data_IF_289233155759
#
_entry.id   IF_289233155759
#
_cell.length_a   1.000
_cell.length_b   1.000
_cell.length_c   1.000
_cell.angle_alpha   90.00
_cell.angle_beta   90.00
_cell.angle_gamma   90.00
#
_symmetry.space_group_name_H-M   'P 1'
#
loop_
_entity.id
_entity.type
_entity.pdbx_description
1 polymer ?
#
# COMPACT_ATOMS: atom_id res chain seq x y z
N UNK A 1 4.42 -34.12 17.55
CA UNK A 1 6.10 -34.07 18.67
C UNK A 1 5.80 -32.43 18.09
N UNK A 2 5.34 -31.06 19.02
CA UNK A 2 5.25 -30.02 18.53
C UNK A 2 6.58 -28.91 18.48
N UNK A 3 7.18 -27.78 17.42
CA UNK A 3 8.42 -27.31 18.09
C UNK A 3 8.08 -26.15 18.85
N UNK A 4 6.53 -25.98 19.71
CA UNK A 4 6.50 -24.81 20.29
C UNK A 4 6.33 -24.77 21.50
N UNK A 5 7.30 -25.66 22.22
CA UNK A 5 7.47 -25.66 23.69
C UNK A 5 8.84 -24.78 24.23
N UNK A 6 9.92 -24.90 23.33
CA UNK A 6 11.13 -24.14 23.98
C UNK A 6 11.54 -22.79 23.68
N UNK A 7 9.93 -21.99 23.86
CA UNK A 7 10.13 -20.57 23.81
C UNK A 7 10.19 -19.23 25.50
N UNK A 8 9.77 -20.54 26.12
CA UNK A 8 9.66 -19.22 27.67
C UNK A 8 10.48 -19.17 28.68
N UNK A 9 11.70 -19.34 28.86
CA UNK A 9 12.57 -19.97 29.84
C UNK A 9 14.20 -19.01 29.24
N UNK A 10 14.30 -18.05 28.48
CA UNK A 10 15.53 -17.33 28.12
C UNK A 10 15.31 -15.90 28.88
N UNK A 11 14.80 -15.14 29.38
CA UNK A 11 14.65 -13.66 30.13
C UNK A 11 15.24 -13.39 31.69
N UNK A 12 16.29 -14.16 31.98
CA UNK A 12 16.94 -13.83 32.73
C UNK A 12 18.55 -13.71 32.75
N UNK A 13 19.20 -12.60 32.74
CA UNK A 13 20.84 -12.98 33.02
C UNK A 13 21.14 -13.08 34.00
N UNK A 14 22.43 -14.20 34.07
CA UNK A 14 22.36 -14.82 35.56
C UNK A 14 23.29 -13.69 36.26
N UNK A 15 23.06 -13.66 37.42
CA UNK A 15 23.39 -12.48 38.41
C UNK A 15 24.73 -13.26 39.12
N UNK A 16 26.08 -12.13 38.30
CA UNK A 16 27.19 -12.06 38.47
C UNK A 16 27.55 -12.56 40.27
N UNK A 17 28.13 -13.13 41.27
CA UNK A 17 28.29 -12.97 42.32
C UNK A 17 29.80 -12.02 42.97
N UNK A 18 30.23 -11.41 43.47
CA UNK A 18 31.10 -10.47 44.48
C UNK A 18 31.98 -10.94 44.35
N UNK A 19 33.01 -10.61 43.43
CA UNK A 19 34.60 -10.53 43.70
C UNK A 19 35.18 -9.11 42.73
N UNK A 20 35.89 -8.53 43.38
CA UNK A 20 36.92 -7.78 43.15
C UNK A 20 36.45 -5.98 43.48
N UNK A 21 37.32 -5.43 44.69
CA UNK A 21 37.15 -4.06 45.26
C UNK A 21 38.08 -2.82 43.93
N UNK A 22 37.27 -2.23 43.55
CA UNK A 22 37.78 -1.63 43.29
C UNK A 22 37.05 0.32 43.63
N UNK A 23 37.77 1.35 43.50
CA UNK A 23 36.72 2.21 44.25
C UNK A 23 35.34 3.33 42.89
N UNK A 24 33.96 2.54 43.99
CA UNK A 24 33.02 3.29 43.30
C UNK A 24 33.09 4.55 43.02
N UNK A 25 33.40 5.50 41.44
CA UNK A 25 33.01 6.72 40.96
C UNK A 25 31.60 6.62 40.79
N UNK A 26 30.82 7.57 41.82
CA UNK A 26 29.48 7.69 41.71
C UNK A 26 28.69 8.17 40.22
N UNK A 27 29.55 7.87 39.21
CA UNK A 27 29.39 9.02 37.97
C UNK A 27 29.53 7.55 36.50
N UNK A 28 28.59 6.95 36.43
CA UNK A 28 28.45 6.04 35.09
C UNK A 28 29.25 7.27 34.23
N UNK A 29 30.71 6.76 33.66
CA UNK A 29 31.62 7.22 32.60
C UNK A 29 30.80 7.33 31.23
N UNK A 30 30.82 7.91 30.72
CA UNK A 30 29.84 8.60 29.49
C UNK A 30 29.74 7.00 28.62
N UNK A 31 28.62 6.53 27.99
CA UNK A 31 28.68 5.80 27.11
C UNK A 31 29.63 5.21 26.30
N UNK A 32 30.97 4.72 26.08
CA UNK A 32 31.67 4.82 24.75
C UNK A 32 30.41 4.53 23.47
N UNK A 33 30.60 5.54 22.48
CA UNK A 33 30.11 5.47 21.23
C UNK A 33 29.63 4.05 20.67
N UNK A 34 30.17 2.65 21.05
CA UNK A 34 29.91 1.24 21.04
C UNK A 34 28.41 0.88 22.06
N UNK A 35 28.11 1.72 22.89
CA UNK A 35 27.22 1.82 23.97
C UNK A 35 25.68 2.35 23.08
N UNK A 36 25.61 3.21 22.42
CA UNK A 36 24.53 3.51 21.75
C UNK A 36 24.32 2.79 20.28
N UNK A 37 24.83 1.65 19.90
CA UNK A 37 23.69 1.03 19.10
C UNK A 37 23.05 -0.02 19.25
N UNK A 38 22.01 -0.12 18.11
CA UNK A 38 20.84 -0.69 18.62
C UNK A 38 21.19 -1.91 18.62
N UNK A 39 20.85 -2.97 19.41
CA UNK A 39 21.53 -4.81 19.73
C UNK A 39 21.35 -5.38 18.65
N UNK A 40 20.37 -5.36 17.68
CA UNK A 40 20.26 -5.68 16.59
C UNK A 40 21.41 -5.14 15.23
N UNK A 41 21.91 -4.17 15.62
CA UNK A 41 23.11 -3.69 14.79
C UNK A 41 24.41 -4.28 15.53
N UNK A 42 24.46 -4.08 17.15
CA UNK A 42 25.75 -5.22 17.54
C UNK A 42 26.03 -6.29 16.88
N UNK A 43 25.06 -7.16 17.12
CA UNK A 43 25.07 -8.58 16.75
C UNK A 43 25.48 -8.33 15.12
N UNK A 44 25.10 -8.56 14.48
CA UNK A 44 25.20 -7.67 12.82
C UNK A 44 26.53 -7.54 13.05
N UNK A 45 26.79 -6.85 13.63
CA UNK A 45 28.49 -5.87 13.11
C UNK A 45 29.45 -7.53 14.10
N UNK A 46 29.25 -8.16 14.71
CA UNK A 46 29.91 -9.49 15.51
C UNK A 46 29.68 -10.78 15.11
N UNK A 47 28.36 -10.57 14.07
CA UNK A 47 28.25 -12.06 12.83
C UNK A 47 29.10 -11.25 11.29
N UNK A 48 29.21 -10.47 11.38
CA UNK A 48 29.80 -9.62 9.62
C UNK A 48 30.33 -8.73 10.59
N UNK A 49 31.59 -8.90 10.53
CA UNK A 49 32.63 -7.87 10.96
C UNK A 49 32.89 -7.69 9.37
N UNK A 50 33.39 -6.10 9.58
CA UNK A 50 33.88 -4.84 8.74
C UNK A 50 34.93 -5.74 7.90
N UNK A 51 35.65 -5.88 6.60
CA UNK A 51 36.53 -6.04 6.23
C UNK A 51 37.95 -5.39 6.91
N UNK A 52 39.23 -6.42 7.28
CA UNK A 52 40.28 -5.69 7.83
C UNK A 52 40.52 -4.18 7.34
N UNK A 53 40.40 -3.91 5.93
CA UNK A 53 40.90 -2.93 4.99
C UNK A 53 39.36 -1.92 4.63
N UNK A 54 38.26 -2.09 5.65
CA UNK A 54 37.61 -0.94 5.43
C UNK A 54 37.93 -0.14 6.35
N UNK A 55 38.22 0.92 5.81
CA UNK A 55 38.55 2.31 6.64
C UNK A 55 37.51 2.55 7.70
N UNK A 56 37.67 3.33 9.34
CA UNK A 56 36.84 3.28 10.08
C UNK A 56 35.99 4.21 9.19
N UNK A 57 34.74 4.26 9.58
CA UNK A 57 33.72 5.33 9.02
C UNK A 57 34.48 7.38 9.84
N UNK A 58 34.73 7.95 8.69
CA UNK A 58 35.46 9.02 9.16
C UNK A 58 34.51 10.15 10.44
N UNK A 59 33.62 9.84 10.80
CA UNK A 59 32.70 10.18 11.69
C UNK A 59 33.47 9.48 13.23
N UNK A 60 33.71 8.12 13.26
CA UNK A 60 34.39 7.72 14.55
C UNK A 60 35.77 7.41 14.48
N UNK A 61 36.48 8.18 13.28
CA UNK A 61 38.34 8.05 13.36
C UNK A 61 38.54 9.18 14.60
N UNK A 62 39.51 9.05 15.55
CA UNK A 62 39.74 9.81 16.85
C UNK A 62 40.64 10.67 15.73
N UNK A 63 41.96 10.48 15.17
CA UNK A 63 42.82 11.12 14.26
C UNK A 63 42.53 11.88 13.03
N UNK A 64 40.82 11.64 12.94
CA UNK A 64 40.29 13.03 12.44
C UNK A 64 39.44 13.89 13.32
N UNK A 65 39.31 14.22 14.48
CA UNK A 65 38.74 14.50 15.67
C UNK A 65 40.57 15.61 16.27
N UNK A 66 41.86 14.88 16.09
CA UNK A 66 42.64 15.62 16.76
C UNK A 66 42.76 16.71 15.80
N UNK A 67 43.12 18.28 15.85
CA UNK A 67 43.56 19.13 15.09
C UNK A 67 45.00 19.28 14.42
N UNK A 68 45.94 18.39 15.56
CA UNK A 68 47.39 18.10 15.08
C UNK A 68 47.14 16.89 14.27
N UNK A 69 46.68 15.55 13.93
CA UNK A 69 46.92 14.86 13.19
C UNK A 69 47.13 14.82 11.73
N UNK A 70 47.06 16.00 11.27
CA UNK A 70 47.23 16.50 10.15
C UNK A 70 46.31 15.52 9.20
N UNK A 71 45.45 14.79 9.07
CA UNK A 71 44.43 13.51 8.67
C UNK A 71 43.72 14.52 7.90
N UNK A 72 43.83 14.20 6.45
CA UNK A 72 42.79 15.05 5.48
C UNK A 72 41.41 14.15 5.28
N UNK A 73 40.52 14.95 5.41
CA UNK A 73 39.05 14.10 5.09
C UNK A 73 38.91 13.95 3.77
N UNK A 74 37.94 12.46 3.73
CA UNK A 74 37.60 11.77 2.19
C UNK A 74 36.57 12.86 1.44
N UNK A 75 37.13 13.21 0.33
CA UNK A 75 36.86 14.29 -1.00
C UNK A 75 35.44 14.46 -0.53
N UNK A 76 34.06 13.65 -0.54
CA UNK A 76 32.43 13.61 -0.25
C UNK A 76 32.59 15.23 1.15
N UNK A 77 33.54 14.79 2.38
CA UNK A 77 33.27 15.34 3.47
C UNK A 77 34.00 16.97 3.51
N UNK A 78 35.30 16.75 2.71
CA UNK A 78 36.01 18.16 2.03
C UNK A 78 34.88 19.19 1.50
N UNK A 79 34.53 18.70 0.36
CA UNK A 79 33.21 19.24 -0.72
C UNK A 79 32.56 19.75 0.78
N UNK A 80 31.80 19.08 1.32
CA UNK A 80 30.50 19.91 2.24
C UNK A 80 31.05 20.40 3.42
N UNK A 81 32.14 20.74 3.70
CA UNK A 81 33.08 21.13 4.53
C UNK A 81 33.61 22.62 3.61
N UNK A 82 33.76 22.80 2.54
CA UNK A 82 34.18 23.66 1.68
C UNK A 82 32.59 24.90 1.17
N UNK A 83 32.12 23.55 1.20
CA UNK A 83 30.71 24.47 0.73
C UNK A 83 30.13 25.00 1.42
N UNK A 84 30.09 24.12 2.92
CA UNK A 84 29.87 25.28 4.32
C UNK A 84 30.79 26.81 4.37
N UNK A 85 31.66 26.32 4.55
CA UNK A 85 32.60 27.42 4.67
C UNK A 85 32.28 28.46 3.22
N UNK A 86 32.17 28.20 2.29
CA UNK A 86 31.67 28.91 1.01
C UNK A 86 30.97 30.24 1.53
N UNK A 87 29.59 29.34 2.49
CA UNK A 87 28.06 29.93 2.79
C UNK A 87 28.04 30.68 3.95
N UNK A 88 29.49 31.21 4.68
CA UNK A 88 28.97 31.17 6.01
C UNK A 88 30.01 31.85 6.75
N UNK A 89 29.77 32.86 7.28
CA UNK A 89 30.94 34.03 7.76
C UNK A 89 31.30 33.14 9.39
N UNK A 90 32.37 32.78 9.56
CA UNK A 90 33.30 32.64 10.85
C UNK A 90 33.74 33.44 11.69
N UNK A 91 33.60 33.36 13.35
CA UNK A 91 35.02 34.47 14.14
C UNK A 91 35.79 33.86 13.20
N UNK A 92 37.09 34.51 13.32
CA UNK A 92 38.41 34.00 12.72
C UNK A 92 39.48 33.99 14.15
N UNK A 93 38.64 33.24 15.07
CA UNK A 93 39.64 33.07 15.77
C UNK A 93 39.62 31.81 16.57
N UNK A 94 38.89 31.01 15.44
CA UNK A 94 38.96 29.13 15.11
C UNK A 94 39.93 29.29 13.93
N UNK A 95 41.16 27.72 14.70
CA UNK A 95 41.99 27.61 13.09
C UNK A 95 40.97 26.75 12.15
N UNK A 96 41.07 26.45 11.15
CA UNK A 96 40.71 25.60 10.24
C UNK A 96 40.75 24.32 10.79
N UNK A 97 41.97 23.53 11.18
CA UNK A 97 41.49 22.32 12.11
C UNK A 97 40.63 22.43 13.13
N UNK A 98 40.59 22.99 13.75
CA UNK A 98 39.04 23.17 15.05
C UNK A 98 37.75 23.10 14.40
N UNK A 99 37.68 23.96 13.00
CA UNK A 99 36.47 24.27 12.42
C UNK A 99 36.04 22.36 11.84
N UNK A 100 37.39 22.13 11.44
CA UNK A 100 36.93 20.61 11.03
C UNK A 100 36.71 19.44 12.17
N UNK A 101 37.16 19.51 12.98
CA UNK A 101 36.67 19.22 14.49
C UNK A 101 35.35 18.97 14.80
N UNK A 102 34.91 20.63 14.79
CA UNK A 102 33.46 21.40 15.08
C UNK A 102 32.21 20.15 13.82
N UNK A 103 33.30 20.71 12.77
CA UNK A 103 32.10 19.45 11.33
C UNK A 103 31.86 18.46 11.92
N UNK A 104 32.90 17.57 12.31
CA UNK A 104 32.51 16.31 12.35
C UNK A 104 31.75 15.59 13.71
N UNK A 105 32.29 16.66 14.09
CA UNK A 105 31.08 16.67 15.92
C UNK A 105 29.90 17.48 15.84
N UNK A 106 29.59 17.96 14.73
CA UNK A 106 28.46 18.58 14.59
C UNK A 106 27.90 17.41 13.31
N UNK A 107 28.35 16.53 12.44
CA UNK A 107 27.42 15.73 11.71
C UNK A 107 27.51 14.66 12.60
N UNK A 108 28.05 13.99 13.14
CA UNK A 108 27.65 13.25 14.21
C UNK A 108 26.47 13.68 14.77
N UNK A 109 26.54 14.75 15.40
CA UNK A 109 25.43 14.65 15.97
C UNK A 109 24.08 14.99 15.31
N UNK A 110 23.81 15.08 14.10
CA UNK A 110 22.86 15.49 12.91
C UNK A 110 22.55 14.30 12.89
N UNK A 111 23.66 13.26 12.59
CA UNK A 111 23.00 12.07 12.25
C UNK A 111 22.53 11.05 13.73
N UNK A 112 22.88 11.52 14.76
CA UNK A 112 21.94 10.76 15.51
C UNK A 112 20.88 11.88 16.27
N UNK A 113 20.50 12.43 15.90
CA UNK A 113 19.35 12.95 15.95
C UNK A 113 18.01 12.42 16.03
N UNK A 114 17.09 11.85 16.17
CA UNK A 114 15.78 11.15 15.53
C UNK A 114 15.32 11.86 14.72
N UNK A 115 15.22 11.29 13.33
CA UNK A 115 14.97 11.74 11.95
C UNK A 115 13.32 11.72 12.17
N UNK A 116 13.00 13.13 12.49
CA UNK A 116 11.63 13.39 12.43
C UNK A 116 11.42 15.03 12.81
N UNK A 117 12.21 15.99 13.27
CA UNK A 117 11.93 17.00 13.96
C UNK A 117 13.20 18.54 13.33
N UNK A 118 14.17 17.87 12.23
CA UNK A 118 15.24 18.48 11.70
C UNK A 118 14.43 18.58 9.69
N UNK A 119 14.67 20.25 9.50
CA UNK A 119 14.37 20.79 8.09
C UNK A 119 15.12 19.69 7.17
N UNK A 120 14.71 18.96 6.42
CA UNK A 120 15.07 17.82 5.54
C UNK A 120 16.19 18.74 4.31
N UNK A 121 16.74 17.85 4.00
CA UNK A 121 17.98 18.50 3.03
C UNK A 121 18.77 18.82 2.97
N UNK A 122 20.21 18.82 2.34
CA UNK A 122 21.50 19.69 2.61
C UNK A 122 21.18 20.95 3.27
N UNK A 123 20.50 21.85 3.20
CA UNK A 123 19.92 23.54 3.83
C UNK A 123 20.14 23.27 5.07
N UNK A 124 18.99 22.47 5.42
CA UNK A 124 19.00 22.29 6.99
C UNK A 124 19.75 21.42 7.46
N UNK A 125 20.73 20.86 7.03
CA UNK A 125 21.87 19.96 7.28
C UNK A 125 22.88 21.37 7.96
N UNK A 126 23.13 22.15 6.64
CA UNK A 126 24.04 22.86 7.07
C UNK A 126 23.61 23.91 7.91
N UNK A 127 22.45 24.59 8.16
CA UNK A 127 22.35 25.27 8.93
C UNK A 127 22.51 24.72 10.68
N UNK A 128 22.54 23.81 10.96
CA UNK A 128 22.06 23.23 12.37
C UNK A 128 23.97 22.88 12.37
N UNK A 129 24.68 22.33 11.33
CA UNK A 129 26.40 22.59 11.57
C UNK A 129 26.90 23.93 11.65
N UNK A 130 26.00 24.83 11.27
CA UNK A 130 26.82 26.37 11.13
C UNK A 130 26.78 26.54 12.46
N UNK A 131 25.47 26.52 13.38
CA UNK A 131 24.29 26.37 14.83
C UNK A 131 26.24 26.00 15.48
N UNK A 132 26.37 24.66 15.55
CA UNK A 132 27.23 23.71 16.36
C UNK A 132 28.78 24.67 16.18
N UNK A 133 29.36 25.55 14.57
CA UNK A 133 30.81 25.53 14.62
C UNK A 133 30.47 26.99 14.86
N UNK A 134 30.01 27.74 15.57
CA UNK A 134 29.45 29.19 15.63
C UNK A 134 29.70 30.36 14.50
N UNK A 135 29.16 29.76 12.85
CA UNK A 135 29.09 30.72 11.98
C UNK A 135 27.48 31.34 11.58
N UNK A 136 27.79 32.42 11.15
CA UNK A 136 26.40 33.01 10.45
C UNK A 136 26.20 32.66 9.14
N UNK A 137 24.96 32.79 8.64
CA UNK A 137 24.98 32.25 7.22
C UNK A 137 25.20 33.76 6.22
N UNK A 138 25.57 33.92 5.58
CA UNK A 138 25.64 35.19 4.68
C UNK A 138 24.20 35.73 4.49
N UNK A 139 24.01 36.61 4.77
CA UNK A 139 21.99 36.95 4.50
C UNK A 139 21.75 37.07 2.93
N UNK A 140 21.32 35.49 2.77
CA UNK A 140 20.88 35.74 1.23
C UNK A 140 19.06 36.20 1.76
N UNK A 141 19.07 37.12 1.47
CA UNK A 141 17.43 37.56 1.60
C UNK A 141 16.51 36.85 1.74
N UNK A 142 15.94 37.42 2.95
CA UNK A 142 14.67 37.70 3.32
C UNK A 142 13.77 36.33 2.86
N UNK A 143 13.46 35.67 3.91
CA UNK A 143 12.00 34.97 4.27
C UNK A 143 11.18 35.65 5.15
N UNK A 144 10.15 35.97 5.54
CA UNK A 144 9.81 36.01 6.87
C UNK A 144 9.51 34.62 7.43
N UNK A 145 10.26 34.72 8.93
CA UNK A 145 10.20 33.47 9.67
C UNK A 145 8.58 34.64 10.36
N UNK A 146 7.54 33.71 10.56
CA UNK A 146 6.31 34.25 11.46
C UNK A 146 6.92 34.01 12.96
N UNK A 147 7.09 34.40 14.06
CA UNK A 147 7.48 34.62 14.90
C UNK A 147 5.93 34.35 15.78
N UNK A 148 6.14 33.51 17.42
CA UNK A 148 5.22 33.65 18.00
C UNK A 148 4.40 32.57 18.62
N UNK A 149 4.78 31.85 19.61
CA UNK A 149 4.50 29.77 19.93
C UNK A 149 2.77 30.15 19.82
N UNK A 150 2.11 30.58 19.09
CA UNK A 150 0.53 30.59 19.20
C UNK A 150 0.22 29.08 18.44
N UNK A 151 -0.32 28.50 19.53
CA UNK A 151 -0.76 26.85 18.91
C UNK A 151 -0.94 26.60 17.76
N UNK A 152 0.05 25.48 17.01
CA UNK A 152 0.19 25.40 16.16
C UNK A 152 -1.19 24.77 15.22
N UNK A 153 -2.23 25.50 14.97
CA UNK A 153 -3.66 25.32 13.77
C UNK A 153 -2.84 23.64 13.03
N UNK A 154 -3.23 22.90 13.34
CA UNK A 154 -3.66 21.77 13.42
C UNK A 154 -3.74 21.66 11.35
N UNK A 155 -4.08 22.98 11.02
CA UNK A 155 -4.21 23.07 9.25
C UNK A 155 -3.19 24.11 9.36
N UNK A 156 -2.20 24.36 9.35
CA UNK A 156 -1.05 25.14 9.34
C UNK A 156 -0.19 24.36 8.17
N UNK A 157 -0.06 24.76 6.91
CA UNK A 157 0.45 23.52 5.82
C UNK A 157 1.63 23.82 5.71
N UNK A 158 2.40 22.78 6.50
CA UNK A 158 4.09 22.99 6.70
C UNK A 158 4.91 22.00 5.24
N UNK A 159 4.48 22.42 4.36
CA UNK A 159 5.03 21.88 2.97
C UNK A 159 4.98 22.44 1.89
N UNK A 160 5.67 22.04 0.93
CA UNK A 160 5.14 22.43 -0.59
C UNK A 160 4.09 22.36 -1.38
N UNK A 161 3.84 23.79 -1.74
CA UNK A 161 2.28 24.10 -2.23
C UNK A 161 2.37 23.11 -3.67
N UNK A 162 1.89 22.47 -3.92
CA UNK A 162 0.83 21.36 -5.22
C UNK A 162 -0.43 21.77 -5.60
N UNK A 163 -0.19 22.54 -6.48
CA UNK A 163 -1.22 23.47 -7.45
C UNK A 163 -2.49 22.48 -8.17
N UNK A 164 -1.97 20.82 -8.92
CA UNK A 164 -2.75 20.17 -9.92
C UNK A 164 -2.18 18.90 -9.06
N UNK A 165 -2.35 18.11 -8.48
CA UNK A 165 -2.41 17.07 -7.76
C UNK A 165 -2.65 15.81 -8.64
N UNK A 166 -1.48 15.32 -9.33
CA UNK A 166 -2.80 13.85 -10.19
C UNK A 166 -2.01 12.57 -9.29
N UNK A 167 -2.90 12.93 -8.24
CA UNK A 167 -2.91 11.91 -7.43
C UNK A 167 -4.58 10.81 -7.81
N UNK A 168 -4.59 10.01 -7.48
CA UNK A 168 -5.63 9.21 -7.37
C UNK A 168 -6.33 8.48 -5.94
N UNK A 169 -7.19 8.75 -5.20
CA UNK A 169 -7.53 8.51 -4.16
C UNK A 169 -8.80 7.22 -4.13
N UNK A 170 -9.13 6.45 -3.89
CA UNK A 170 -9.94 5.46 -3.60
C UNK A 170 -10.23 5.51 -2.26
N UNK A 171 -11.88 5.62 -2.19
CA UNK A 171 -12.66 5.42 -0.83
C UNK A 171 -13.41 4.12 -1.08
N UNK A 172 -12.81 2.84 0.01
CA UNK A 172 -13.13 1.96 -0.24
C UNK A 172 -13.75 1.34 1.34
N UNK A 173 -15.04 0.50 1.39
CA UNK A 173 -15.88 0.13 2.42
C UNK A 173 -15.03 -0.23 3.34
N UNK A 174 -15.51 -0.60 4.59
CA UNK A 174 -14.49 -1.11 5.60
C UNK A 174 -15.24 -2.54 5.84
N UNK A 175 -14.17 -3.17 6.25
CA UNK A 175 -14.29 -4.47 6.81
C UNK A 175 -15.02 -4.82 8.03
N UNK A 176 -16.33 -5.14 8.23
CA UNK A 176 -16.59 -5.21 9.59
C UNK A 176 -16.38 -6.82 9.67
N UNK A 177 -15.62 -7.66 10.90
CA UNK A 177 -15.59 -8.97 11.15
C UNK A 177 -17.21 -9.14 11.30
N UNK A 178 -17.75 -10.43 11.08
CA UNK A 178 -18.67 -11.25 11.51
C UNK A 178 -19.12 -11.06 13.22
N UNK A 179 -20.21 -10.29 13.59
CA UNK A 179 -20.68 -10.03 14.61
C UNK A 179 -19.72 -8.80 15.48
N UNK A 180 -19.44 -7.89 14.93
CA UNK A 180 -18.86 -6.66 15.49
C UNK A 180 -19.81 -5.62 14.84
N UNK A 181 -20.26 -4.65 15.48
CA UNK A 181 -20.50 -3.17 14.90
C UNK A 181 -19.77 -2.74 14.01
N UNK A 182 -20.26 -1.61 12.82
CA UNK A 182 -19.74 -1.23 11.61
C UNK A 182 -19.62 0.02 12.87
N UNK A 183 -18.20 0.65 12.77
CA UNK A 183 -17.82 1.79 13.06
C UNK A 183 -17.77 2.96 12.02
N UNK A 184 -19.05 4.07 12.23
CA UNK A 184 -19.21 5.17 11.22
C UNK A 184 -18.24 6.36 10.98
N UNK A 185 -17.15 6.20 12.58
CA UNK A 185 -16.08 7.10 12.59
C UNK A 185 -14.77 6.87 11.45
N UNK A 186 -15.04 5.92 10.84
CA UNK A 186 -13.49 5.20 10.01
C UNK A 186 -13.89 5.16 8.73
N UNK A 187 -13.20 5.59 7.50
CA UNK A 187 -12.87 5.42 6.61
C UNK A 187 -11.76 4.76 6.05
N UNK A 188 -11.91 4.22 5.23
CA UNK A 188 -10.74 3.22 4.47
C UNK A 188 -10.39 3.70 2.86
N UNK A 189 -9.49 3.93 2.94
CA UNK A 189 -9.00 4.23 1.32
C UNK A 189 -7.66 3.59 0.70
N UNK A 190 -7.55 3.78 -0.30
CA UNK A 190 -6.53 2.61 -1.11
C UNK A 190 -5.91 4.26 -1.56
N UNK A 191 -4.38 4.29 -1.30
CA UNK A 191 -3.92 5.79 -1.78
C UNK A 191 -2.56 4.93 -2.62
N UNK A 192 -1.78 6.09 -3.25
CA UNK A 192 -0.82 5.98 -3.80
C UNK A 192 0.47 5.42 -2.91
N UNK A 193 0.97 4.67 -3.29
CA UNK A 193 2.26 4.01 -2.09
C UNK A 193 3.54 4.77 -1.70
N UNK A 194 3.38 6.28 -2.66
CA UNK A 194 4.58 7.55 -2.44
C UNK A 194 3.73 8.52 -1.56
N UNK A 195 2.54 8.17 -1.26
CA UNK A 195 1.97 9.52 -0.60
C UNK A 195 1.53 9.34 1.01
N UNK A 196 2.02 10.07 1.56
CA UNK A 196 2.40 10.28 2.99
C UNK A 196 1.07 10.47 3.45
N UNK A 197 1.10 10.36 5.24
CA UNK A 197 0.20 10.50 6.05
C UNK A 197 -0.67 11.92 5.74
N UNK A 198 0.80 12.71 6.39
CA UNK A 198 0.53 14.48 5.97
C UNK A 198 -0.24 14.97 4.75
N UNK A 199 0.41 14.15 3.75
CA UNK A 199 -0.38 14.69 2.60
C UNK A 199 -2.12 14.42 2.31
N UNK A 200 -1.88 12.79 2.60
CA UNK A 200 -3.58 12.79 2.78
C UNK A 200 -4.37 13.99 3.40
N UNK A 201 -3.86 13.85 4.99
CA UNK A 201 -4.20 14.60 5.64
C UNK A 201 -4.77 16.14 4.79
N UNK A 202 -4.10 16.49 4.35
CA UNK A 202 -3.96 17.67 3.93
C UNK A 202 -4.30 18.37 2.45
N UNK A 203 -4.61 16.92 1.62
CA UNK A 203 -5.15 16.44 0.67
C UNK A 203 -6.95 16.72 1.08
N UNK A 204 -7.34 15.42 1.74
CA UNK A 204 -8.72 15.20 2.54
C UNK A 204 -9.19 16.62 3.02
N UNK A 205 -8.20 17.39 3.77
CA UNK A 205 -9.09 19.40 4.18
C UNK A 205 -9.03 20.05 3.06
N UNK A 206 -8.04 19.94 1.92
CA UNK A 206 -8.51 21.06 0.82
C UNK A 206 -9.09 20.80 -0.47
N UNK A 207 -9.31 19.41 -0.46
CA UNK A 207 -10.34 19.19 -1.56
C UNK A 207 -11.56 18.76 -1.35
N UNK A 208 -11.69 18.15 -0.13
CA UNK A 208 -13.05 17.52 0.53
C UNK A 208 -13.16 18.04 1.59
N UNK A 209 -12.88 19.14 2.07
CA UNK A 209 -13.30 19.75 3.25
C UNK A 209 -13.26 19.03 4.59
N UNK A 210 -12.73 17.56 4.78
CA UNK A 210 -13.39 16.63 5.29
C UNK A 210 -11.81 16.55 6.36
N UNK A 211 -12.16 17.02 8.05
CA UNK A 211 -11.30 17.24 8.78
C UNK A 211 -10.77 15.60 9.41
N UNK A 212 -10.20 15.57 10.21
CA UNK A 212 -9.40 14.04 10.49
C UNK A 212 -8.88 13.88 11.71
N UNK A 213 -9.07 13.39 12.48
CA UNK A 213 -8.41 13.21 13.57
C UNK A 213 -7.35 12.27 13.80
N UNK A 214 -7.17 10.68 13.07
CA UNK A 214 -6.09 10.27 13.24
C UNK A 214 -5.62 9.46 11.13
N UNK A 215 -4.53 9.17 11.05
CA UNK A 215 -4.51 8.29 9.94
C UNK A 215 -3.64 7.83 10.47
N UNK A 216 -3.89 6.06 10.18
CA UNK A 216 -2.79 4.76 10.08
C UNK A 216 -2.81 4.33 8.61
N UNK A 217 -1.35 3.83 8.47
CA UNK A 217 -1.35 3.63 6.71
C UNK A 217 -0.55 2.36 6.96
N UNK A 218 -0.72 1.43 6.01
CA UNK A 218 -0.38 0.04 6.30
C UNK A 218 0.06 -0.38 4.32
N UNK A 219 0.83 -0.92 3.89
CA UNK A 219 1.83 -1.27 2.98
C UNK A 219 0.97 -2.70 2.28
N UNK A 220 0.46 -3.29 1.29
CA UNK A 220 -0.10 -4.57 0.59
C UNK A 220 0.58 -4.46 -0.38
N UNK A 221 1.52 -5.66 -0.24
CA UNK A 221 3.09 -6.27 -0.81
C UNK A 221 1.73 -7.40 -2.13
N UNK A 222 1.81 -7.09 -3.47
CA UNK A 222 1.21 -8.08 -4.22
C UNK A 222 1.62 -9.61 -3.84
N UNK A 223 0.81 -10.92 -4.18
CA UNK A 223 1.19 -12.13 -3.43
C UNK A 223 2.48 -12.43 -5.22
N UNK A 224 3.40 -13.54 -4.95
CA UNK A 224 4.49 -13.55 -5.65
C UNK A 224 3.94 -14.91 -6.40
N UNK A 225 3.46 -14.50 -7.68
CA UNK A 225 3.62 -15.79 -8.41
C UNK A 225 4.26 -16.17 -9.30
N UNK A 226 3.68 -16.91 -10.74
CA UNK A 226 4.77 -16.78 -11.66
C UNK A 226 4.16 -16.06 -12.95
N UNK A 227 4.78 -15.26 -13.92
CA UNK A 227 4.42 -14.78 -14.97
C UNK A 227 3.93 -16.19 -16.62
N UNK A 228 3.36 -15.34 -17.25
CA UNK A 228 2.62 -16.24 -18.51
C UNK A 228 4.21 -17.06 -18.70
N UNK A 229 5.40 -16.34 -18.93
CA UNK A 229 6.71 -17.24 -19.19
C UNK A 229 7.28 -18.18 -17.68
N UNK A 230 6.54 -18.37 -16.74
CA UNK A 230 6.80 -18.99 -15.89
C UNK A 230 8.22 -18.32 -14.78
N UNK A 231 8.43 -16.95 -15.29
CA UNK A 231 9.32 -16.77 -14.07
C UNK A 231 9.10 -16.30 -12.84
N UNK A 232 9.04 -16.42 -11.84
CA UNK A 232 8.72 -15.94 -10.64
C UNK A 232 8.91 -14.99 -10.57
N UNK A 233 8.34 -13.90 -10.14
CA UNK A 233 7.57 -12.38 -9.75
C UNK A 233 6.75 -12.21 -8.93
N UNK A 234 6.61 -11.19 -7.91
CA UNK A 234 5.56 -10.10 -7.67
C UNK A 234 4.46 -9.78 -8.56
N UNK A 235 3.14 -10.21 -8.58
CA UNK A 235 2.10 -10.28 -9.72
C UNK A 235 1.75 -8.59 -9.66
N UNK A 236 2.60 -8.24 -10.51
CA UNK A 236 2.35 -6.62 -10.62
C UNK A 236 0.58 -6.60 -11.41
N UNK A 237 0.23 -5.23 -11.27
CA UNK A 237 -0.61 -4.49 -11.61
C UNK A 237 -1.44 -3.77 -11.11
N UNK A 238 -1.93 -2.84 -11.11
CA UNK A 238 -2.50 -1.11 -10.12
C UNK A 238 -3.71 -2.13 -9.23
N UNK A 239 -4.02 -3.16 -8.83
CA UNK A 239 -5.10 -3.56 -7.94
C UNK A 239 -4.09 -4.55 -6.76
N UNK A 240 -2.80 -5.07 -7.33
CA UNK A 240 -2.39 -6.19 -6.37
C UNK A 240 -1.22 -5.13 -4.94
N UNK A 241 -0.58 -4.22 -5.42
CA UNK A 241 0.08 -3.23 -4.47
C UNK A 241 -0.27 -2.01 -4.17
N UNK A 242 -0.93 -1.93 -2.75
CA UNK A 242 -1.40 -0.61 -2.71
C UNK A 242 -0.92 -0.08 -0.88
N UNK A 243 -1.54 1.08 -1.05
CA UNK A 243 -1.43 1.24 0.44
C UNK A 243 -2.52 1.51 1.18
N UNK A 244 -2.62 1.03 2.09
CA UNK A 244 -4.10 1.15 2.73
C UNK A 244 -4.16 2.27 3.18
N UNK A 245 -4.97 3.36 4.21
CA UNK A 245 -4.74 4.62 4.84
C UNK A 245 -6.25 4.28 5.52
N UNK A 246 -6.20 3.91 6.77
CA UNK A 246 -7.45 4.33 8.11
C UNK A 246 -7.61 5.41 8.55
N UNK A 247 -8.35 6.10 8.62
CA UNK A 247 -8.81 7.40 8.64
C UNK A 247 -9.72 8.01 9.59
N UNK A 248 -9.81 8.23 10.80
CA UNK A 248 -10.79 8.74 11.90
C UNK A 248 -11.31 9.89 11.58
N UNK A 249 -12.50 9.85 11.06
CA UNK A 249 -13.16 11.28 10.66
C UNK A 249 -13.71 11.93 11.86
N UNK A 250 -14.40 13.27 12.48
CA UNK A 250 -14.84 13.37 13.08
C UNK A 250 -16.38 13.71 12.98
N UNK A 251 -16.95 13.44 11.59
CA UNK A 251 -18.56 13.43 11.60
C UNK A 251 -18.47 11.77 10.94
N UNK A 252 -19.91 10.89 11.71
CA UNK A 252 -19.75 9.81 11.15
C UNK A 252 -20.66 9.53 9.90
N UNK A 253 -19.86 8.64 9.23
CA UNK A 253 -20.69 8.44 7.73
C UNK A 253 -20.39 6.87 7.60
N UNK A 254 -21.79 6.28 6.95
CA UNK A 254 -22.10 5.13 6.90
C UNK A 254 -22.14 4.69 4.71
N UNK A 255 -22.01 3.86 4.29
CA UNK A 255 -21.93 3.67 3.15
C UNK A 255 -23.46 3.72 2.65
N UNK A 256 -23.31 3.97 1.45
CA UNK A 256 -25.09 3.21 1.02
C UNK A 256 -24.65 1.82 0.82
N UNK A 257 -26.16 1.37 1.66
CA UNK A 257 -26.54 -0.11 1.50
C UNK A 257 -26.53 -1.06 0.01
N UNK A 258 -25.84 -1.89 0.30
CA UNK A 258 -26.13 -2.63 -1.24
C UNK A 258 -27.13 -3.77 -1.37
N UNK A 259 -27.17 -4.47 -2.51
CA UNK A 259 -27.62 -5.35 -2.76
C UNK A 259 -28.01 -6.44 -1.01
N UNK A 260 -27.15 -6.79 -0.85
CA UNK A 260 -27.15 -8.05 -0.06
C UNK A 260 -27.68 -7.55 1.40
N UNK A 261 -26.93 -6.35 1.88
CA UNK A 261 -27.46 -5.49 3.07
C UNK A 261 -28.86 -5.25 3.24
N UNK A 262 -29.30 -4.61 1.85
CA UNK A 262 -31.30 -4.85 1.50
C UNK A 262 -31.78 -5.65 1.63
N UNK A 263 -31.12 -6.92 1.06
CA UNK A 263 -32.03 -8.16 0.93
C UNK A 263 -31.95 -8.74 2.58
N UNK A 264 -30.58 -8.34 3.54
CA UNK A 264 -30.47 -8.88 4.90
C UNK A 264 -31.55 -7.95 5.64
N UNK A 265 -31.64 -6.49 5.59
CA UNK A 265 -32.63 -5.40 6.01
C UNK A 265 -34.19 -6.24 5.99
N UNK A 266 -34.56 -6.38 4.19
CA UNK A 266 -35.53 -6.61 3.86
C UNK A 266 -36.31 -7.79 4.80
N UNK A 267 -35.64 -9.04 4.80
CA UNK A 267 -36.00 -10.13 5.78
C UNK A 267 -35.64 -10.00 7.42
N UNK A 268 -35.14 -9.04 8.01
CA UNK A 268 -35.25 -8.43 9.08
C UNK A 268 -36.42 -7.91 9.51
N UNK A 269 -36.85 -6.90 8.53
CA UNK A 269 -37.66 -6.46 8.87
C UNK A 269 -39.53 -7.06 7.97
N UNK A 270 -39.36 -8.01 7.31
CA UNK A 270 -40.36 -8.67 7.42
C UNK A 270 -40.93 -8.20 5.69
N UNK A 271 -40.48 -7.23 5.61
CA UNK A 271 -41.10 -6.42 4.64
C UNK A 271 -41.05 -6.99 2.79
N UNK A 272 -39.99 -8.02 3.02
CA UNK A 272 -39.70 -8.94 1.34
C UNK A 272 -39.18 -8.23 0.84
N UNK A 273 -39.10 -8.69 -0.55
CA UNK A 273 -37.78 -8.13 -1.61
C UNK A 273 -38.43 -7.02 -2.05
N UNK A 274 -39.51 -6.34 -1.61
CA UNK A 274 -39.88 -5.44 -2.44
C UNK A 274 -38.54 -3.99 -2.86
N UNK A 275 -38.10 -3.76 -1.62
CA UNK A 275 -37.17 -1.99 -1.78
C UNK A 275 -36.09 -2.91 -2.73
N UNK A 276 -35.41 -4.24 -2.62
CA UNK A 276 -34.24 -5.00 -3.00
C UNK A 276 -34.99 -5.06 -4.97
N UNK A 277 -35.91 -5.85 -5.18
CA UNK A 277 -36.26 -5.23 -6.60
C UNK A 277 -36.52 -3.85 -7.08
N UNK A 278 -36.92 -3.24 -6.73
CA UNK A 278 -36.99 -1.88 -6.62
C UNK A 278 -35.49 -1.34 -7.25
N UNK A 279 -34.90 -1.72 -6.34
CA UNK A 279 -33.16 -1.36 -6.11
C UNK A 279 -32.40 -1.76 -7.59
N UNK A 280 -32.59 -3.25 -7.79
CA UNK A 280 -32.14 -3.73 -8.56
C UNK A 280 -32.76 -3.53 -10.18
N UNK A 281 -34.04 -3.04 -10.26
CA UNK A 281 -34.62 -2.25 -11.52
C UNK A 281 -34.19 -0.98 -11.88
N UNK A 282 -34.00 -0.50 -10.90
CA UNK A 282 -33.08 0.65 -10.92
C UNK A 282 -31.95 0.90 -11.80
N UNK A 283 -31.13 -0.28 -10.99
CA UNK A 283 -29.34 -0.72 -11.31
C UNK A 283 -29.51 -1.26 -12.34
N UNK A 284 -30.09 -1.97 -13.21
CA UNK A 284 -30.66 -2.60 -14.10
C UNK A 284 -30.81 -1.68 -15.45
N UNK A 285 -31.88 -0.33 -14.75
CA UNK A 285 -32.26 0.50 -15.70
C UNK A 285 -31.48 1.67 -16.43
N UNK A 286 -30.62 1.97 -15.63
CA UNK A 286 -29.38 3.23 -15.99
C UNK A 286 -27.99 2.69 -15.94
N UNK A 287 -27.66 1.21 -15.52
CA UNK A 287 -26.16 0.87 -16.13
C UNK A 287 -26.04 -0.43 -16.89
N UNK A 288 -27.34 -0.76 -16.81
CA UNK A 288 -27.95 -2.51 -18.01
C UNK A 288 -26.90 -3.86 -17.32
N UNK A 289 -26.57 -3.73 -16.00
CA UNK A 289 -25.64 -4.72 -15.37
C UNK A 289 -26.07 -6.07 -16.18
N UNK A 290 -27.34 -6.94 -15.88
CA UNK A 290 -27.23 -8.20 -16.64
C UNK A 290 -26.52 -8.58 -17.81
N UNK A 291 -27.14 -7.08 -19.17
CA UNK A 291 -26.37 -6.71 -20.23
C UNK A 291 -24.51 -7.20 -20.48
N UNK A 292 -23.99 -6.58 -19.52
CA UNK A 292 -22.80 -6.69 -19.25
C UNK A 292 -22.47 -7.71 -18.85
N UNK A 293 -23.02 -8.28 -17.87
CA UNK A 293 -22.50 -9.95 -17.61
C UNK A 293 -23.02 -10.86 -18.23
N UNK A 294 -23.59 -10.81 -19.41
CA UNK A 294 -24.00 -11.73 -20.09
C UNK A 294 -22.69 -11.56 -21.62
N UNK A 295 -22.71 -10.46 -21.38
CA UNK A 295 -21.14 -10.06 -22.81
C UNK A 295 -20.36 -10.73 -22.22
N UNK A 296 -19.70 -10.71 -20.24
CA UNK A 296 -18.60 -10.90 -19.95
C UNK A 296 -18.91 -12.12 -19.87
N UNK A 297 -19.85 -13.03 -19.76
CA UNK A 297 -19.68 -14.31 -19.82
C UNK A 297 -19.51 -15.23 -21.08
N UNK A 298 -20.29 -14.14 -22.49
CA UNK A 298 -20.04 -14.29 -23.62
C UNK A 298 -18.53 -14.42 -23.89
N UNK A 299 -17.96 -13.67 -23.66
CA UNK A 299 -16.33 -13.27 -23.78
C UNK A 299 -15.51 -14.05 -23.08
N UNK A 300 -15.78 -14.33 -21.99
CA UNK A 300 -15.26 -15.37 -20.77
C UNK A 300 -14.87 -16.76 -21.60
N UNK A 301 -16.45 -17.01 -21.99
CA UNK A 301 -16.36 -18.19 -22.89
C UNK A 301 -15.79 -18.18 -23.89
N UNK A 302 -15.93 -17.69 -25.10
CA UNK A 302 -15.16 -17.21 -26.44
C UNK A 302 -13.53 -17.57 -25.36
N UNK A 303 -13.09 -16.99 -24.79
CA UNK A 303 -11.61 -17.33 -24.02
C UNK A 303 -11.44 -18.01 -23.33
N UNK A 304 -11.89 -19.04 -22.72
CA UNK A 304 -12.02 -20.94 -22.42
C UNK A 304 -11.74 -21.24 -23.56
N UNK A 305 -13.07 -21.47 -24.42
CA UNK A 305 -12.99 -22.84 -25.24
C UNK A 305 -12.09 -22.06 -26.44
N UNK A 306 -11.09 -21.32 -26.61
CA UNK A 306 -10.27 -21.17 -27.61
C UNK A 306 -11.16 -20.47 -28.94
N UNK A 307 -10.75 -19.37 -29.71
CA UNK A 307 -10.72 -19.10 -30.91
C UNK A 307 -11.04 -19.75 -32.23
N UNK A 308 -11.34 -21.31 -31.62
CA UNK A 308 -11.62 -22.32 -32.87
C UNK A 308 -12.64 -22.78 -32.66
N UNK A 309 -13.63 -21.60 -33.34
CA UNK A 309 -14.70 -22.10 -33.14
C UNK A 309 -15.47 -22.77 -34.41
N UNK A 310 -15.04 -23.63 -34.28
CA UNK A 310 -15.65 -25.16 -34.88
C UNK A 310 -15.58 -25.02 -36.37
N UNK A 311 -14.94 -25.68 -37.18
CA UNK A 311 -15.32 -26.37 -38.47
C UNK A 311 -16.75 -26.86 -38.36
N UNK A 312 -17.85 -26.77 -39.80
CA UNK A 312 -18.68 -27.16 -39.82
C UNK A 312 -19.19 -28.83 -39.41
N UNK A 313 -18.31 -29.71 -39.15
CA UNK A 313 -17.89 -31.04 -39.58
C UNK A 313 -18.12 -32.22 -38.21
N UNK A 314 -17.78 -31.01 -36.97
CA UNK A 314 -17.34 -31.64 -35.92
C UNK A 314 -18.73 -32.06 -35.20
N UNK A 315 -18.90 -33.75 -35.07
CA UNK A 315 -20.13 -34.12 -34.01
C UNK A 315 -20.22 -33.31 -32.81
N UNK A 316 -21.00 -32.18 -32.59
CA UNK A 316 -21.42 -31.61 -31.66
C UNK A 316 -22.87 -31.86 -30.89
N UNK A 317 -23.42 -32.36 -29.64
CA UNK A 317 -24.23 -32.52 -29.36
C UNK A 317 -25.89 -31.68 -29.84
N UNK A 318 -25.23 -30.36 -29.87
CA UNK A 318 -26.20 -29.57 -30.52
C UNK A 318 -26.34 -29.51 -31.71
N UNK A 319 -25.78 -30.08 -32.78
CA UNK A 319 -25.87 -30.72 -34.02
C UNK A 319 -26.94 -31.94 -33.95
N UNK A 320 -26.23 -32.99 -33.24
CA UNK A 320 -26.56 -34.17 -33.38
C UNK A 320 -28.36 -34.01 -32.98
N UNK A 321 -28.37 -33.36 -31.83
CA UNK A 321 -29.80 -32.62 -31.28
C UNK A 321 -30.89 -32.51 -32.48
N UNK A 322 -30.10 -31.18 -32.99
CA UNK A 322 -31.06 -30.85 -34.99
C UNK A 322 -31.12 -31.61 -35.81
N UNK A 323 -30.34 -32.39 -36.06
CA UNK A 323 -30.62 -33.63 -36.75
C UNK A 323 -31.14 -34.86 -36.30
N UNK A 324 -31.33 -34.85 -35.09
CA UNK A 324 -32.61 -35.68 -34.62
C UNK A 324 -34.25 -35.33 -34.78
N UNK A 325 -34.28 -33.70 -34.11
CA UNK A 325 -35.16 -32.80 -34.53
C UNK A 325 -35.72 -33.30 -36.02
N UNK A 326 -34.70 -32.79 -36.81
CA UNK A 326 -35.04 -33.06 -37.91
C UNK A 326 -35.52 -34.37 -38.81
N UNK A 327 -34.64 -35.35 -38.45
CA UNK A 327 -34.98 -36.65 -38.70
C UNK A 327 -36.70 -36.80 -37.77
N UNK A 328 -36.83 -36.71 -36.39
CA UNK A 328 -38.10 -36.60 -36.29
C UNK A 328 -39.35 -35.71 -36.49
N UNK A 329 -39.16 -34.45 -36.96
CA UNK A 329 -40.03 -34.04 -37.78
C UNK A 329 -40.35 -34.82 -39.60
N UNK A 330 -39.29 -35.07 -39.87
CA UNK A 330 -39.41 -36.12 -41.25
C UNK A 330 -40.46 -37.68 -40.95
N UNK A 331 -40.23 -37.84 -39.93
CA UNK A 331 -40.76 -39.56 -39.36
C UNK A 331 -42.57 -38.56 -39.28
N UNK A 332 -42.31 -37.73 -38.37
CA UNK A 332 -44.04 -37.50 -38.39
C UNK A 332 -44.91 -36.99 -38.84
N UNK A 333 -44.10 -36.42 -40.04
CA UNK A 333 -44.80 -35.95 -41.46
C UNK A 333 -44.78 -37.44 -42.65
N UNK A 334 -43.77 -38.31 -42.50
CA UNK A 334 -44.33 -39.20 -43.22
C UNK A 334 -45.10 -40.13 -42.53
N UNK A 335 -45.63 -40.34 -40.98
CA UNK A 335 -46.79 -41.19 -40.39
C UNK A 335 -47.82 -40.30 -40.79
N UNK A 336 -47.83 -39.19 -41.47
CA UNK A 336 -49.49 -38.09 -40.86
C UNK A 336 -49.56 -38.71 -42.66
N UNK A 337 -48.87 -38.18 -43.32
CA UNK A 337 -49.26 -39.12 -44.92
C UNK A 337 -49.41 -40.75 -45.03
N UNK A 338 -48.87 -41.13 -43.95
CA UNK A 338 -49.49 -42.85 -44.67
C UNK A 338 -50.69 -42.84 -43.86
N UNK A 339 -51.01 -42.24 -42.34
CA UNK A 339 -52.12 -42.37 -42.01
C UNK A 339 -53.49 -41.83 -42.98
N UNK A 340 -53.10 -40.48 -43.39
CA UNK A 340 -53.95 -40.24 -44.42
C UNK A 340 -54.47 -40.95 -46.04
N UNK A 341 -53.55 -41.56 -46.28
CA UNK A 341 -53.47 -42.55 -47.63
C UNK A 341 -54.30 -44.19 -46.70
N UNK A 342 -54.40 -44.02 -45.84
CA UNK A 342 -55.22 -45.36 -44.64
C UNK A 342 -56.69 -45.14 -44.73
N UNK A 343 -56.76 -43.64 -43.93
CA UNK A 343 -58.05 -43.37 -44.24
C UNK A 343 -58.70 -43.19 -45.58
N UNK A 344 -58.12 -42.61 -46.11
CA UNK A 344 -58.65 -42.02 -47.65
C UNK A 344 -59.11 -43.62 -48.46
N UNK A 345 -58.13 -44.39 -48.32
CA UNK A 345 -58.69 -46.33 -49.07
C UNK A 345 -59.61 -46.79 -47.71
N UNK A 346 -59.83 -46.44 -46.70
CA UNK A 346 -60.89 -46.63 -45.69
C UNK A 346 -62.47 -46.20 -46.27
N UNK A 347 -62.18 -45.28 -46.50
CA UNK A 347 -63.35 -44.71 -47.16
C UNK A 347 -63.79 -44.84 -48.37
N UNK A 348 -63.14 -44.99 -49.32
CA UNK A 348 -62.99 -45.80 -50.79
C UNK A 348 -63.84 -46.94 -50.59
N UNK A 349 -63.27 -47.59 -49.67
CA UNK A 349 -63.98 -49.00 -49.71
C UNK A 349 -65.60 -49.21 -48.87
N UNK A 350 -65.41 -48.03 -48.29
CA UNK A 350 -66.63 -47.80 -47.25
C UNK A 350 -68.25 -46.95 -48.38
N UNK A 351 -67.45 -46.40 -49.26
CA UNK A 351 -68.37 -45.81 -50.53
C UNK A 351 -68.56 -47.34 -51.84
N UNK A 352 -67.61 -47.81 -52.01
CA UNK A 352 -67.73 -48.93 -52.55
C UNK A 352 -68.91 -50.15 -52.34
N UNK A 353 -68.92 -50.47 -51.01
CA UNK A 353 -69.90 -51.12 -50.13
C UNK A 353 -71.36 -50.12 -49.89
N UNK A 354 -71.60 -49.81 -50.67
CA UNK A 354 -73.32 -48.98 -50.26
C UNK A 354 -73.40 -48.49 -51.99
N UNK A 355 -72.77 -48.70 -52.74
CA UNK A 355 -73.23 -49.10 -54.62
C UNK A 355 -73.31 -50.57 -54.81
N UNK A 356 -73.19 -51.56 -54.10
CA UNK A 356 -73.53 -52.68 -54.54
C UNK A 356 -74.91 -53.06 -52.88
#
# INVERSE_FOLDING_TARGET
MSRIFRRALATFPPRAGPSSTAPSTLFPSAPSAASTLPIAVRRRRAEHPPPKFASPSPLSDPALHDPESGKKFPLPLEQDYRDLLRTSEFDGSLSDAELRALFLKGTAEWKARVRGYASRGKKGRHAFLLKVMGGQKEAEGIVPQDAEGQNANPNTIVGQRIYLPNIQIRLMRNHTPPGEAYDPFIATFRIPPSMTKTDLRSYLAAVYNLQVTFIRTDNYLAPIGRTRTGQVRRLGGKGKTYKRAVVGLTEPFHYPDDMEELHAQSEYEGSGDVVTKARDKWLQDNYSLRMMEEMKDRALFKYYKGSRWRAVDQSNVGVTVKEIMKRRKEREAAVAAAVKERYAAVKESANTTQTA
#
